data_IF_829434423430
#
_entry.id   IF_829434423430
#
_cell.length_a   1.000
_cell.length_b   1.000
_cell.length_c   1.000
_cell.angle_alpha   90.00
_cell.angle_beta   90.00
_cell.angle_gamma   90.00
#
_symmetry.space_group_name_H-M   'P 1'
#
loop_
_entity.id
_entity.type
_entity.pdbx_description
1 polymer ?
#
# COMPACT_ATOMS: atom_id res chain seq x y z
N UNK A 1 48.20 69.38 -11.31
CA UNK A 1 47.07 68.04 -11.06
C UNK A 1 47.97 67.08 -10.38
N UNK A 2 47.27 66.64 -9.33
CA UNK A 2 47.96 65.10 -8.57
C UNK A 2 47.32 64.07 -9.78
N UNK A 3 48.19 63.05 -9.87
CA UNK A 3 47.45 61.95 -10.54
C UNK A 3 47.99 60.63 -8.77
N UNK A 4 46.92 59.99 -8.50
CA UNK A 4 47.54 59.59 -7.32
C UNK A 4 46.89 57.58 -8.60
N UNK A 5 48.49 56.98 -8.08
CA UNK A 5 48.19 55.84 -8.76
C UNK A 5 47.67 54.90 -7.60
N UNK A 6 46.61 54.31 -7.69
CA UNK A 6 45.50 53.18 -6.82
C UNK A 6 46.43 51.97 -7.06
N UNK A 7 47.44 51.02 -6.33
CA UNK A 7 47.83 49.62 -5.95
C UNK A 7 46.47 49.25 -5.72
N UNK A 8 45.64 48.52 -6.18
CA UNK A 8 44.41 47.27 -5.96
C UNK A 8 45.29 46.15 -6.10
N UNK A 9 45.67 45.90 -4.78
CA UNK A 9 46.43 44.21 -4.40
C UNK A 9 44.89 43.17 -4.20
N UNK A 10 45.17 43.02 -5.12
CA UNK A 10 43.85 41.12 -4.97
C UNK A 10 44.23 40.05 -4.73
N UNK A 11 43.99 40.05 -2.85
CA UNK A 11 44.15 38.98 -2.16
C UNK A 11 43.41 37.81 -2.49
N UNK A 12 43.88 36.96 -2.47
CA UNK A 12 43.57 35.39 -3.16
C UNK A 12 43.02 34.77 -1.45
N UNK A 13 42.07 34.86 -1.54
CA UNK A 13 41.91 34.15 -0.03
C UNK A 13 41.23 32.59 -0.55
N UNK A 14 42.89 31.26 -0.33
CA UNK A 14 42.67 30.37 -0.19
C UNK A 14 41.80 29.35 0.64
N UNK A 15 40.68 29.29 0.71
CA UNK A 15 39.97 28.51 1.74
C UNK A 15 40.40 27.34 1.53
N UNK A 16 41.03 26.64 2.73
CA UNK A 16 41.24 25.20 3.36
C UNK A 16 40.23 24.21 2.54
N UNK A 17 40.50 23.22 1.42
CA UNK A 17 39.22 22.69 1.43
C UNK A 17 39.47 21.44 2.38
N UNK A 18 38.82 21.20 3.71
CA UNK A 18 38.89 20.54 4.27
C UNK A 18 38.45 18.91 3.51
N UNK A 19 39.08 17.89 3.45
CA UNK A 19 38.10 16.72 3.73
C UNK A 19 37.57 16.25 4.84
N UNK A 20 36.02 16.55 4.37
CA UNK A 20 35.35 15.64 5.15
C UNK A 20 35.09 14.41 5.65
N UNK A 21 35.08 13.47 6.30
CA UNK A 21 35.60 12.62 7.05
C UNK A 21 33.79 12.30 6.90
N UNK A 22 33.63 10.96 6.41
CA UNK A 22 32.18 10.32 7.13
C UNK A 22 32.40 10.02 8.23
N UNK A 23 31.41 10.56 9.25
CA UNK A 23 31.33 10.18 10.63
C UNK A 23 30.91 8.38 10.92
N UNK A 24 31.54 7.96 11.15
CA UNK A 24 31.35 6.64 11.76
C UNK A 24 30.18 6.52 12.89
N UNK A 25 29.83 7.07 13.69
CA UNK A 25 29.28 7.01 15.12
C UNK A 25 27.97 7.56 14.43
N UNK A 26 26.27 6.59 15.07
CA UNK A 26 25.38 7.20 14.43
C UNK A 26 24.67 8.54 15.22
N UNK A 27 23.82 8.85 14.68
CA UNK A 27 23.24 9.93 15.46
C UNK A 27 22.23 9.69 14.53
N UNK A 28 21.30 9.65 16.15
CA UNK A 28 19.52 8.83 15.65
C UNK A 28 18.68 9.97 15.33
N UNK A 29 17.98 10.10 14.61
CA UNK A 29 16.72 10.96 13.99
C UNK A 29 15.27 10.71 14.29
N UNK A 30 14.49 11.31 13.87
CA UNK A 30 12.90 10.21 13.60
C UNK A 30 12.59 9.13 13.72
N UNK A 31 11.72 8.40 14.35
CA UNK A 31 10.99 7.31 14.21
C UNK A 31 9.65 7.59 13.27
N UNK A 32 9.08 6.82 12.11
CA UNK A 32 7.90 6.95 11.98
C UNK A 32 7.72 5.75 11.42
N UNK A 33 5.92 5.40 11.56
CA UNK A 33 5.73 4.03 11.21
C UNK A 33 4.63 4.25 10.25
N UNK A 34 4.86 4.29 9.11
CA UNK A 34 3.88 4.75 7.79
C UNK A 34 3.29 3.59 7.60
N UNK A 35 2.31 4.19 6.96
CA UNK A 35 0.70 3.31 6.55
C UNK A 35 0.82 1.75 7.04
N UNK A 36 -0.05 1.65 8.33
CA UNK A 36 -0.24 0.40 9.28
C UNK A 36 -1.01 0.04 8.20
N UNK A 37 -1.15 -1.82 8.99
CA UNK A 37 -2.16 -2.22 8.04
C UNK A 37 -2.78 -3.14 9.09
N UNK A 38 -3.80 -4.35 8.72
CA UNK A 38 -4.45 -4.74 9.55
C UNK A 38 -3.52 -5.78 10.45
N UNK A 39 -2.43 -5.87 10.28
CA UNK A 39 -1.61 -7.17 10.68
C UNK A 39 -0.08 -6.61 10.76
N UNK A 40 0.32 -5.45 10.73
CA UNK A 40 1.78 -4.59 10.15
C UNK A 40 2.29 -3.30 10.82
N UNK A 41 2.68 -3.32 11.44
CA UNK A 41 3.67 -1.79 11.29
C UNK A 41 5.06 -1.67 11.03
N UNK A 42 5.29 -1.15 10.04
CA UNK A 42 6.54 -0.47 9.11
C UNK A 42 7.32 0.16 10.44
N UNK A 43 8.73 0.25 10.79
CA UNK A 43 9.40 1.02 11.18
C UNK A 43 10.48 1.74 10.30
N UNK A 44 10.28 2.95 10.24
CA UNK A 44 11.55 3.86 9.73
C UNK A 44 12.10 4.66 10.95
N UNK A 45 13.82 4.60 11.25
CA UNK A 45 14.06 5.17 12.22
C UNK A 45 15.17 5.96 11.17
N UNK A 46 14.86 6.95 10.66
CA UNK A 46 16.32 8.04 10.22
C UNK A 46 17.24 8.19 10.95
N UNK A 47 18.48 8.03 10.38
CA UNK A 47 19.79 8.53 10.99
C UNK A 47 20.99 8.94 10.48
N UNK A 48 21.39 9.65 10.54
CA UNK A 48 22.97 10.14 10.29
C UNK A 48 24.24 10.00 10.67
N UNK A 49 25.25 9.36 10.01
CA UNK A 49 26.57 8.75 10.18
C UNK A 49 26.39 7.22 9.65
N UNK A 50 27.10 6.87 11.06
CA UNK A 50 27.13 4.90 10.30
C UNK A 50 27.79 4.77 9.25
N UNK A 51 29.14 5.38 8.55
CA UNK A 51 29.49 5.17 7.71
C UNK A 51 29.94 3.71 7.18
N UNK A 52 29.98 3.24 8.22
CA UNK A 52 30.50 1.59 7.86
C UNK A 52 29.84 0.57 8.49
N UNK A 53 28.40 1.02 8.19
CA UNK A 53 27.19 -0.02 8.31
C UNK A 53 27.07 -0.76 9.59
N UNK A 54 27.21 -0.77 10.65
CA UNK A 54 27.89 -1.51 11.95
C UNK A 54 26.81 -0.91 12.93
N UNK A 55 26.54 0.07 13.13
CA UNK A 55 24.89 0.67 13.82
C UNK A 55 24.00 -0.65 13.97
N UNK A 56 23.45 -1.42 14.77
CA UNK A 56 22.28 -2.47 15.14
C UNK A 56 21.32 -1.79 15.81
N UNK A 57 20.02 -2.21 15.14
CA UNK A 57 19.00 -1.34 16.04
C UNK A 57 17.63 -2.47 16.26
N UNK A 58 17.68 -3.07 17.60
CA UNK A 58 17.12 -4.20 18.58
C UNK A 58 15.29 -3.54 18.76
N UNK A 59 14.34 -4.40 18.25
CA UNK A 59 13.15 -4.05 17.97
C UNK A 59 12.26 -4.50 19.60
N UNK A 60 11.69 -4.36 20.58
CA UNK A 60 10.63 -5.12 20.89
C UNK A 60 9.74 -4.30 21.48
N UNK A 61 8.55 -5.34 21.28
CA UNK A 61 7.35 -4.55 21.33
C UNK A 61 6.40 -5.34 22.26
N UNK A 62 5.15 -4.88 22.56
CA UNK A 62 3.87 -4.72 23.47
C UNK A 62 2.22 -4.39 22.88
N UNK A 63 1.32 -5.46 23.11
CA UNK A 63 0.44 -4.56 22.80
C UNK A 63 -0.18 -3.56 23.87
N UNK A 64 -0.15 -2.25 24.56
CA UNK A 64 -0.47 -1.51 25.24
C UNK A 64 -1.20 -1.98 26.75
N UNK A 65 -2.35 -2.95 26.23
CA UNK A 65 -3.22 -3.45 27.45
C UNK A 65 -2.55 -4.76 28.23
N UNK A 66 -1.37 -5.31 27.35
CA UNK A 66 -0.74 -6.06 28.16
C UNK A 66 0.35 -5.59 29.02
N UNK A 67 1.08 -6.86 29.91
CA UNK A 67 2.52 -6.18 30.28
C UNK A 67 3.60 -6.89 29.81
N UNK A 68 3.60 -7.94 28.67
CA UNK A 68 4.57 -8.97 28.39
C UNK A 68 5.12 -8.17 26.80
N UNK A 69 6.29 -8.71 26.87
CA UNK A 69 7.28 -7.99 26.23
C UNK A 69 7.20 -8.99 25.01
N UNK A 70 7.44 -8.52 23.53
CA UNK A 70 7.85 -9.40 22.73
C UNK A 70 8.67 -9.15 22.46
N UNK A 71 10.27 -9.68 21.93
CA UNK A 71 11.08 -9.80 20.80
C UNK A 71 11.17 -9.15 19.37
N UNK A 72 10.54 -8.27 18.55
CA UNK A 72 10.91 -7.87 17.14
C UNK A 72 11.74 -8.35 16.60
N UNK A 73 12.17 -8.50 15.76
CA UNK A 73 12.95 -8.61 14.62
C UNK A 73 13.77 -7.39 14.47
N UNK A 74 15.37 -7.79 14.03
CA UNK A 74 16.40 -6.29 14.50
C UNK A 74 16.05 -5.29 13.07
N UNK A 75 16.17 -4.20 13.01
CA UNK A 75 16.05 -3.00 11.91
C UNK A 75 17.15 -3.14 10.97
N UNK A 76 16.85 -3.59 9.63
CA UNK A 76 18.05 -3.21 8.39
C UNK A 76 18.77 -2.28 8.30
N UNK A 77 19.52 -2.14 8.41
CA UNK A 77 20.56 -0.57 7.94
C UNK A 77 19.80 -0.35 5.99
N UNK A 78 19.93 1.00 6.18
CA UNK A 78 19.68 1.24 4.74
C UNK A 78 20.30 2.38 4.32
N UNK A 79 21.53 2.60 3.85
CA UNK A 79 22.19 3.88 3.45
C UNK A 79 21.51 4.84 2.37
N UNK A 80 21.71 5.85 2.66
CA UNK A 80 21.23 7.04 1.78
C UNK A 80 21.96 6.45 0.55
N UNK A 81 21.14 6.47 -0.36
CA UNK A 81 21.38 6.36 -1.78
C UNK A 81 20.27 6.66 -3.30
N UNK A 82 20.61 6.65 -4.60
CA UNK A 82 19.86 7.24 -5.30
C UNK A 82 19.52 6.18 -6.43
N UNK A 83 18.37 6.07 -7.27
CA UNK A 83 19.06 5.34 -8.32
C UNK A 83 19.33 6.73 -9.50
N UNK A 84 19.86 6.12 -10.70
CA UNK A 84 20.67 6.33 -11.53
C UNK A 84 19.48 6.87 -12.80
N UNK A 85 18.52 6.05 -12.56
CA UNK A 85 17.36 5.88 -14.00
C UNK A 85 16.00 6.23 -13.16
N UNK A 86 15.29 7.05 -13.30
CA UNK A 86 14.09 7.55 -13.32
C UNK A 86 13.54 8.59 -11.81
N UNK A 87 12.60 9.31 -11.60
CA UNK A 87 12.25 9.82 -10.64
C UNK A 87 11.08 8.81 -9.93
N UNK A 88 11.60 7.40 -9.26
CA UNK A 88 10.92 6.51 -8.62
C UNK A 88 10.43 6.85 -7.84
N UNK A 89 8.85 6.64 -6.84
CA UNK A 89 8.69 6.70 -5.48
C UNK A 89 8.41 8.23 -5.35
N UNK A 90 8.85 8.13 -3.71
CA UNK A 90 7.82 9.88 -3.27
C UNK A 90 9.45 10.68 -3.12
N UNK A 91 10.55 10.40 -3.11
CA UNK A 91 12.08 10.31 -3.40
C UNK A 91 12.43 11.21 -4.63
N UNK A 92 11.90 10.99 -5.40
CA UNK A 92 12.30 11.05 -7.06
C UNK A 92 14.03 10.19 -7.23
N UNK A 93 13.44 9.13 -6.80
CA UNK A 93 14.72 8.26 -7.01
C UNK A 93 15.55 8.13 -6.33
N UNK A 94 15.62 9.05 -5.06
CA UNK A 94 16.42 9.02 -3.86
C UNK A 94 15.62 9.03 -2.64
N UNK A 95 16.25 8.13 -1.58
CA UNK A 95 16.23 7.95 0.10
C UNK A 95 17.30 7.89 0.54
N UNK A 96 17.19 9.04 2.03
CA UNK A 96 17.59 8.91 2.98
C UNK A 96 18.13 7.66 4.28
N UNK A 97 19.29 8.28 4.69
CA UNK A 97 19.78 7.10 5.73
C UNK A 97 19.13 6.58 6.57
N UNK A 98 18.68 5.55 6.55
CA UNK A 98 17.90 5.04 7.79
C UNK A 98 18.26 3.83 8.47
N UNK A 99 17.64 3.16 9.39
CA UNK A 99 17.05 1.57 9.79
C UNK A 99 16.02 1.40 9.37
N UNK A 100 15.39 0.33 8.94
CA UNK A 100 13.94 0.12 8.45
C UNK A 100 13.55 -1.53 8.92
N UNK A 101 12.57 -2.01 9.12
CA UNK A 101 11.87 -3.11 9.40
C UNK A 101 10.23 -3.19 9.83
N UNK A 102 9.97 -4.59 10.14
CA UNK A 102 8.29 -4.53 10.57
C UNK A 102 8.32 -5.03 11.24
N UNK A 103 6.78 -5.11 11.91
CA UNK A 103 6.44 -5.80 13.30
C UNK A 103 5.47 -6.71 12.49
N UNK A 104 5.09 -7.95 12.63
CA UNK A 104 4.40 -8.77 11.83
C UNK A 104 3.24 -9.47 12.82
N UNK A 105 2.22 -10.33 12.19
CA UNK A 105 1.52 -10.94 13.20
C UNK A 105 0.56 -10.04 14.26
N UNK A 106 0.71 -8.78 14.03
CA UNK A 106 -0.52 -8.51 15.24
C UNK A 106 -1.73 -8.27 15.37
N UNK A 107 -2.45 -8.22 16.29
CA UNK A 107 -3.65 -8.09 16.10
C UNK A 107 -4.56 -6.69 15.57
N UNK A 108 -5.74 -6.76 14.51
CA UNK A 108 -6.33 -5.44 13.91
C UNK A 108 -6.55 -4.85 15.13
N UNK A 109 -6.80 -3.71 14.92
CA UNK A 109 -7.53 -2.33 15.34
C UNK A 109 -6.68 -1.95 16.94
N UNK A 110 -5.50 -2.69 17.69
CA UNK A 110 -4.58 -2.48 18.66
C UNK A 110 -3.74 -1.84 18.70
N UNK A 111 -3.18 -1.45 19.19
CA UNK A 111 -2.18 -0.41 19.63
C UNK A 111 -1.14 -0.93 20.33
N UNK A 112 0.44 -0.81 20.15
CA UNK A 112 1.69 -1.39 20.56
C UNK A 112 2.45 -0.30 20.73
N UNK A 113 2.89 -0.46 22.01
CA UNK A 113 4.17 0.08 22.41
C UNK A 113 5.23 -0.63 21.83
N UNK A 114 6.05 -0.10 21.44
CA UNK A 114 7.43 -0.14 20.47
C UNK A 114 8.82 0.43 21.06
N UNK A 115 9.73 -0.53 21.58
CA UNK A 115 11.10 0.38 21.80
C UNK A 115 12.15 -0.53 21.15
N UNK A 116 12.57 0.82 20.87
CA UNK A 116 14.15 0.23 19.65
C UNK A 116 15.08 1.09 20.53
N UNK A 117 16.29 0.13 20.60
CA UNK A 117 16.89 -0.06 20.96
C UNK A 117 18.48 0.15 19.54
N UNK A 118 18.82 1.10 19.67
CA UNK A 118 20.03 1.40 18.27
C UNK A 118 21.56 1.10 19.50
N UNK A 119 22.35 0.37 18.86
CA UNK A 119 23.77 -0.02 19.41
C UNK A 119 25.01 0.24 18.33
N UNK A 120 25.95 1.01 18.50
CA UNK A 120 26.30 1.50 17.47
C UNK A 120 27.93 1.70 17.93
N UNK A 121 28.83 0.35 18.13
CA UNK A 121 30.82 0.45 17.96
C UNK A 121 31.15 1.31 18.14
N UNK A 122 31.17 2.83 16.97
CA UNK A 122 31.49 3.98 16.98
C UNK A 122 31.17 5.08 17.62
N UNK A 123 30.11 4.54 18.22
CA UNK A 123 29.33 6.04 19.59
C UNK A 123 27.63 6.20 18.71
N UNK A 124 26.93 6.41 19.75
CA UNK A 124 25.29 7.45 19.43
C UNK A 124 24.59 6.42 19.91
N UNK A 125 25.04 5.78 20.41
CA UNK A 125 23.58 4.39 21.07
C UNK A 125 22.54 5.08 21.73
N UNK A 126 21.38 4.91 21.24
CA UNK A 126 19.84 5.27 21.91
C UNK A 126 18.74 4.50 21.78
N UNK A 127 18.01 4.56 22.57
CA UNK A 127 16.47 3.92 22.94
C UNK A 127 15.47 4.88 23.03
N UNK A 128 14.56 4.47 22.51
CA UNK A 128 13.60 5.41 22.18
C UNK A 128 12.03 4.44 22.18
N UNK A 129 11.27 4.73 22.84
CA UNK A 129 10.16 4.31 22.70
C UNK A 129 9.03 5.07 21.76
N UNK A 130 8.15 4.54 21.38
CA UNK A 130 7.28 4.50 19.80
C UNK A 130 5.98 3.89 20.60
N UNK A 131 4.42 4.33 19.82
CA UNK A 131 3.23 3.83 19.93
C UNK A 131 3.03 3.58 18.38
N UNK A 132 2.31 2.73 17.98
CA UNK A 132 1.64 2.57 16.47
C UNK A 132 0.52 1.84 16.91
N UNK A 133 -0.44 2.08 16.04
CA UNK A 133 -1.82 0.98 15.99
C UNK A 133 -1.87 0.75 14.43
N UNK A 134 -2.43 -0.46 14.65
CA UNK A 134 -2.94 -1.57 13.60
C UNK A 134 -4.39 -0.95 13.17
N UNK A 135 -4.48 -1.00 11.99
CA UNK A 135 -5.74 -0.65 10.95
C UNK A 135 -6.59 -1.77 11.97
N UNK A 136 -8.03 -1.34 12.32
CA UNK A 136 -9.38 -2.52 12.37
C UNK A 136 -9.69 -3.07 10.96
N UNK A 137 -10.16 -4.11 10.84
CA UNK A 137 -10.65 -4.71 9.60
C UNK A 137 -11.50 -3.93 9.67
N UNK A 138 -12.23 -3.69 8.62
CA UNK A 138 -12.82 -2.98 7.82
C UNK A 138 -14.50 -3.69 7.74
N UNK A 139 -15.44 -3.26 8.63
CA UNK A 139 -16.63 -3.58 8.93
C UNK A 139 -17.71 -2.65 8.37
N UNK A 140 -18.74 -3.35 8.04
CA UNK A 140 -20.26 -2.62 7.61
C UNK A 140 -20.47 -2.09 9.08
N UNK A 141 -21.06 -0.56 9.08
CA UNK A 141 -21.39 0.24 10.51
C UNK A 141 -22.47 -0.65 10.60
N UNK A 142 -23.01 -1.55 11.78
CA UNK A 142 -24.18 -2.00 12.05
C UNK A 142 -25.67 -1.13 12.05
N UNK A 143 -25.32 -0.06 11.85
CA UNK A 143 -26.76 0.98 11.22
C UNK A 143 -26.63 0.85 9.93
N UNK A 144 -26.14 1.01 9.34
CA UNK A 144 -25.93 1.17 7.52
C UNK A 144 -27.45 1.02 7.08
N UNK A 145 -28.01 1.65 6.66
CA UNK A 145 -28.85 1.59 5.76
C UNK A 145 -29.21 0.58 4.09
N UNK A 146 -29.46 -0.17 4.77
CA UNK A 146 -29.98 -1.72 3.86
C UNK A 146 -31.08 -1.56 2.81
N UNK A 147 -31.16 -1.24 1.44
CA UNK A 147 -31.53 -0.99 0.33
C UNK A 147 -31.65 -2.09 -0.44
N UNK A 148 -32.88 -2.84 -0.60
CA UNK A 148 -32.96 -4.50 -1.17
C UNK A 148 -32.79 -3.67 -3.04
N UNK A 149 -31.81 -3.98 -3.88
CA UNK A 149 -31.94 -3.81 -5.31
C UNK A 149 -31.93 -5.44 -6.17
N UNK A 150 -33.32 -4.67 -7.22
CA UNK A 150 -33.52 -5.88 -8.28
C UNK A 150 -32.16 -5.14 -9.27
N UNK A 151 -32.46 -6.39 -10.94
CA UNK A 151 -31.58 -5.39 -11.90
C UNK A 151 -31.93 -4.24 -12.55
N UNK A 152 -33.33 -4.06 -11.86
CA UNK A 152 -34.32 -3.16 -12.65
C UNK A 152 -33.98 -2.02 -11.47
N UNK A 153 -33.74 -1.74 -10.52
CA UNK A 153 -33.54 -0.85 -9.72
C UNK A 153 -32.19 -0.46 -9.20
N UNK A 154 -31.15 -0.97 -10.00
CA UNK A 154 -30.12 -0.74 -9.24
C UNK A 154 -29.06 0.34 -10.06
N UNK A 155 -29.63 0.80 -10.94
CA UNK A 155 -29.02 2.35 -11.42
C UNK A 155 -29.47 3.35 -10.96
N UNK A 156 -30.90 3.33 -10.91
CA UNK A 156 -31.58 4.43 -9.85
C UNK A 156 -31.16 4.64 -8.21
N UNK A 157 -30.66 3.26 -7.61
CA UNK A 157 -30.36 3.12 -6.44
C UNK A 157 -28.57 3.67 -6.51
N UNK A 158 -28.14 2.78 -7.10
CA UNK A 158 -26.53 3.71 -6.86
C UNK A 158 -26.59 5.29 -6.88
N UNK A 159 -27.55 5.55 -8.50
CA UNK A 159 -27.14 7.07 -8.54
C UNK A 159 -27.80 7.64 -7.69
N UNK A 160 -28.41 7.01 -6.77
CA UNK A 160 -29.12 7.70 -5.35
C UNK A 160 -28.25 7.38 -4.18
N UNK A 161 -26.88 6.52 -4.04
CA UNK A 161 -26.73 5.82 -2.79
C UNK A 161 -25.65 6.88 -2.32
N UNK A 162 -25.85 7.23 -0.67
CA UNK A 162 -25.47 8.21 -0.14
C UNK A 162 -24.18 7.44 0.75
N UNK A 163 -23.30 8.11 1.67
CA UNK A 163 -22.39 7.43 2.80
C UNK A 163 -22.81 6.65 3.84
N UNK A 164 -23.37 5.42 4.00
CA UNK A 164 -23.72 4.42 4.92
C UNK A 164 -24.93 3.62 4.39
N UNK A 165 -24.86 3.61 3.57
CA UNK A 165 -25.93 3.04 2.69
C UNK A 165 -25.50 1.31 2.20
N UNK A 166 -26.16 0.78 2.57
CA UNK A 166 -26.20 -0.66 1.70
C UNK A 166 -26.70 -1.04 0.65
N UNK A 167 -26.02 -1.09 -0.36
CA UNK A 167 -27.04 -1.84 -1.17
C UNK A 167 -27.11 -3.29 -1.43
N UNK A 168 -28.19 -4.11 -1.01
CA UNK A 168 -28.06 -5.57 -1.25
C UNK A 168 -28.70 -5.99 -2.58
N UNK A 169 -28.24 -6.76 -3.38
CA UNK A 169 -28.44 -7.22 -4.25
C UNK A 169 -28.91 -8.43 -4.25
N UNK A 170 -30.21 -8.59 -4.88
CA UNK A 170 -30.78 -9.93 -5.12
C UNK A 170 -30.09 -10.54 -6.30
N UNK A 171 -30.50 -12.30 -6.17
CA UNK A 171 -30.48 -12.74 -7.90
C UNK A 171 -30.69 -12.51 -9.00
N UNK A 172 -29.27 -12.08 -9.73
CA UNK A 172 -29.53 -11.26 -11.30
C UNK A 172 -28.38 -11.13 -11.89
N UNK A 173 -28.72 -10.75 -12.90
CA UNK A 173 -27.51 -10.11 -14.20
C UNK A 173 -27.36 -8.93 -14.08
N UNK A 174 -26.85 -8.14 -13.25
CA UNK A 174 -26.49 -6.62 -13.48
C UNK A 174 -25.50 -6.12 -14.49
N UNK A 175 -25.90 -5.05 -14.96
CA UNK A 175 -24.76 -4.36 -16.26
C UNK A 175 -23.95 -3.27 -15.05
N UNK A 176 -22.63 -3.72 -15.34
CA UNK A 176 -21.31 -2.79 -14.88
C UNK A 176 -21.44 -1.66 -15.10
N UNK A 177 -20.90 -0.77 -13.43
CA UNK A 177 -20.68 0.57 -13.69
C UNK A 177 -19.90 0.99 -12.86
N UNK A 178 -20.54 2.69 -13.10
CA UNK A 178 -18.56 3.17 -12.61
C UNK A 178 -19.21 4.20 -11.61
N UNK A 179 -18.72 4.12 -10.00
CA UNK A 179 -18.73 4.62 -9.40
C UNK A 179 -18.63 6.11 -8.92
N UNK A 180 -20.34 6.87 -8.78
CA UNK A 180 -19.55 8.14 -9.28
C UNK A 180 -19.56 8.97 -7.68
N UNK A 181 -19.45 8.63 -6.77
CA UNK A 181 -19.47 8.90 -5.16
C UNK A 181 -18.71 8.09 -4.12
N UNK A 182 -17.63 8.54 -3.11
CA UNK A 182 -17.43 8.30 -2.25
C UNK A 182 -18.19 7.76 -1.14
N UNK A 183 -18.05 6.93 -0.49
CA UNK A 183 -18.19 6.87 0.98
C UNK A 183 -17.68 8.01 1.77
N UNK A 184 -17.75 8.04 3.21
CA UNK A 184 -16.47 8.81 4.21
C UNK A 184 -15.98 7.59 5.33
N UNK A 185 -15.33 8.41 6.07
CA UNK A 185 -14.70 6.87 7.25
C UNK A 185 -15.98 6.68 7.85
N UNK A 186 -16.09 5.32 8.16
CA UNK A 186 -17.30 4.77 9.55
C UNK A 186 -18.43 4.66 8.62
N UNK A 187 -18.70 5.41 7.42
CA UNK A 187 -19.56 5.26 6.64
C UNK A 187 -19.57 4.75 4.87
N UNK A 188 -19.28 3.93 4.73
CA UNK A 188 -18.72 3.36 3.82
C UNK A 188 -19.73 3.18 2.85
N UNK A 189 -19.99 3.48 1.27
CA UNK A 189 -21.18 2.52 0.23
C UNK A 189 -21.05 1.56 0.41
N UNK A 190 -21.85 0.80 0.79
CA UNK A 190 -21.72 -1.03 0.37
C UNK A 190 -22.67 -1.37 -0.59
N UNK A 191 -22.02 -2.08 -1.49
CA UNK A 191 -22.53 -2.95 -2.72
C UNK A 191 -22.47 -4.82 -2.76
N UNK A 192 -23.50 -5.02 -1.79
CA UNK A 192 -22.90 -6.74 -1.77
C UNK A 192 -24.43 -7.14 -2.49
N UNK A 193 -23.72 -8.54 -2.90
CA UNK A 193 -24.58 -9.50 -3.30
C UNK A 193 -25.42 -10.20 -2.15
N UNK A 194 -26.62 -10.61 -2.50
CA UNK A 194 -26.99 -11.69 -1.22
C UNK A 194 -26.25 -13.46 -1.36
N UNK A 195 -25.63 -13.36 -2.57
CA UNK A 195 -24.45 -14.40 -2.57
C UNK A 195 -23.87 -14.35 -4.59
N UNK A 196 -21.96 -14.61 -3.78
CA UNK A 196 -21.77 -14.47 -5.20
C UNK A 196 -22.16 -15.24 -6.74
N UNK A 197 -22.93 -16.31 -6.28
CA UNK A 197 -23.27 -17.23 -6.55
C UNK A 197 -24.36 -16.95 -7.79
N UNK A 198 -25.09 -15.86 -7.20
CA UNK A 198 -26.21 -15.49 -7.87
C UNK A 198 -26.35 -14.15 -8.57
N UNK A 199 -25.48 -13.26 -7.89
CA UNK A 199 -25.36 -11.72 -8.00
C UNK A 199 -24.31 -11.53 -9.09
N UNK A 200 -24.73 -11.07 -10.58
CA UNK A 200 -23.35 -11.49 -11.85
C UNK A 200 -23.30 -9.82 -12.60
N UNK A 201 -22.54 -9.15 -12.50
CA UNK A 201 -22.46 -8.29 -13.26
C UNK A 201 -21.37 -8.69 -14.42
N UNK A 202 -22.19 -8.47 -16.00
CA UNK A 202 -21.80 -8.81 -17.02
C UNK A 202 -22.44 -8.10 -17.69
N UNK A 203 -21.56 -7.89 -19.47
CA UNK A 203 -19.94 -8.21 -19.15
C UNK A 203 -19.13 -6.76 -19.06
N UNK A 204 -18.46 -7.02 -18.60
CA UNK A 204 -17.37 -5.29 -18.24
C UNK A 204 -16.81 -4.83 -17.19
N UNK A 205 -16.44 -4.18 -16.61
CA UNK A 205 -15.88 -3.49 -15.92
C UNK A 205 -16.55 -2.90 -15.02
N UNK A 206 -15.79 -2.78 -13.56
CA UNK A 206 -17.19 -2.01 -12.98
C UNK A 206 -15.14 -1.29 -12.12
N UNK A 207 -16.05 0.43 -12.22
CA UNK A 207 -14.96 0.69 -12.16
C UNK A 207 -15.31 1.98 -10.71
N UNK A 208 -13.97 1.96 -10.15
CA UNK A 208 -13.91 2.66 -8.81
C UNK A 208 -12.86 3.96 -8.79
N UNK A 209 -12.73 4.29 -9.62
CA UNK A 209 -11.32 5.33 -9.92
C UNK A 209 -12.08 7.06 -8.86
N UNK A 210 -10.40 6.87 -8.42
CA UNK A 210 -10.63 8.22 -7.55
C UNK A 210 -11.72 7.90 -6.03
N UNK A 211 -12.42 6.70 -6.33
CA UNK A 211 -13.33 6.58 -4.48
C UNK A 211 -12.53 6.50 -3.84
N UNK A 212 -13.16 6.42 -2.27
CA UNK A 212 -12.55 6.08 -1.38
C UNK A 212 -13.97 4.88 -0.39
N UNK A 213 -13.85 4.38 0.29
CA UNK A 213 -14.60 3.97 1.50
C UNK A 213 -16.09 3.27 0.34
N UNK A 214 -15.68 2.67 -0.45
CA UNK A 214 -16.47 1.49 -1.25
C UNK A 214 -16.34 -0.02 -1.03
N UNK A 215 -17.40 -0.41 -0.69
CA UNK A 215 -17.30 -1.87 -0.38
C UNK A 215 -17.88 -3.12 -1.43
N UNK A 216 -16.82 -3.47 -2.26
CA UNK A 216 -17.61 -4.83 -2.75
C UNK A 216 -17.90 -6.26 -2.12
N UNK A 217 -19.08 -6.41 -1.71
CA UNK A 217 -19.28 -8.22 -1.14
C UNK A 217 -19.67 -8.47 -1.95
N UNK A 218 -19.23 -10.17 -1.88
CA UNK A 218 -20.45 -11.32 -2.27
C UNK A 218 -21.08 -11.37 -3.65
N UNK A 219 -20.15 -11.06 -4.77
CA UNK A 219 -20.44 -10.73 -5.70
C UNK A 219 -19.63 -11.52 -7.20
N UNK A 220 -20.63 -12.23 -8.03
CA UNK A 220 -19.25 -12.32 -9.32
C UNK A 220 -19.16 -10.89 -10.27
N UNK A 221 -18.40 -10.78 -10.41
CA UNK A 221 -17.99 -9.81 -12.08
C UNK A 221 -17.51 -11.14 -13.54
N UNK A 222 -18.07 -10.65 -13.83
CA UNK A 222 -17.70 -11.05 -15.17
C UNK A 222 -16.80 -10.16 -16.35
N UNK A 223 -15.36 -9.77 -15.62
CA UNK A 223 -15.12 -8.39 -16.23
C UNK A 223 -13.70 -8.09 -15.02
N UNK A 224 -13.58 -6.59 -15.03
CA UNK A 224 -12.54 -6.48 -14.40
C UNK A 224 -13.27 -5.54 -12.93
N UNK A 225 -12.42 -5.25 -11.96
CA UNK A 225 -12.55 -4.16 -11.11
C UNK A 225 -11.48 -3.47 -11.21
N UNK A 226 -11.97 -1.93 -11.59
CA UNK A 226 -10.85 -1.01 -11.99
C UNK A 226 -10.80 0.01 -10.58
N UNK A 227 -9.72 0.33 -9.88
CA UNK A 227 -10.10 1.02 -9.16
C UNK A 227 -8.56 2.06 -8.70
N UNK A 228 -8.88 2.29 -10.05
CA UNK A 228 -7.21 4.02 -10.24
C UNK A 228 -7.42 4.93 -9.12
N UNK A 229 -6.23 5.42 -8.55
CA UNK A 229 -6.47 6.20 -6.89
C UNK A 229 -6.96 6.07 -6.01
N UNK A 230 -7.59 4.75 -5.92
CA UNK A 230 -9.02 4.59 -4.98
C UNK A 230 -8.38 4.12 -3.61
N UNK A 231 -8.65 4.63 -2.00
CA UNK A 231 -8.65 4.70 -1.16
C UNK A 231 -9.71 4.02 -0.17
N UNK A 232 -8.89 3.15 1.11
CA UNK A 232 -9.85 2.47 1.96
C UNK A 232 -11.29 1.70 1.22
N UNK A 233 -10.64 0.79 -0.10
CA UNK A 233 -11.73 0.29 -0.40
C UNK A 233 -12.06 -1.05 0.13
N UNK A 234 -12.88 -1.80 0.12
CA UNK A 234 -12.78 -3.31 0.14
C UNK A 234 -13.77 -3.59 -0.79
N UNK A 235 -12.69 -5.17 -1.22
CA UNK A 235 -13.25 -6.09 -1.67
C UNK A 235 -13.02 -7.22 -1.13
N UNK A 236 -14.02 -8.20 -1.23
CA UNK A 236 -13.81 -9.52 -0.21
C UNK A 236 -15.19 -10.54 -0.83
N UNK A 237 -14.88 -11.54 -0.56
CA UNK A 237 -15.71 -12.72 -1.06
C UNK A 237 -16.32 -12.18 -2.58
N UNK A 238 -15.47 -12.09 -3.52
CA UNK A 238 -16.11 -11.73 -4.57
C UNK A 238 -15.46 -12.99 -5.75
N UNK A 239 -16.13 -13.30 -6.85
CA UNK A 239 -15.85 -13.60 -8.13
C UNK A 239 -15.63 -13.13 -9.10
N UNK A 240 -14.16 -13.07 -9.80
CA UNK A 240 -13.84 -12.11 -10.86
C UNK A 240 -13.44 -13.33 -11.68
N UNK A 241 -13.92 -13.12 -12.88
CA UNK A 241 -13.75 -14.03 -14.39
C UNK A 241 -13.50 -12.83 -16.00
N UNK A 242 -12.27 -13.35 -16.01
CA UNK A 242 -11.58 -12.63 -16.96
C UNK A 242 -10.83 -12.87 -17.69
N UNK A 243 -10.70 -12.18 -19.29
CA UNK A 243 -9.88 -12.33 -20.22
C UNK A 243 -8.79 -11.47 -20.08
N UNK A 244 -9.07 -10.45 -19.35
CA UNK A 244 -8.13 -8.72 -18.89
C UNK A 244 -7.73 -8.66 -17.50
N UNK A 245 -7.54 -7.76 -17.29
CA UNK A 245 -7.14 -7.94 -15.79
C UNK A 245 -8.16 -8.16 -14.99
N UNK A 246 -7.77 -8.80 -13.48
CA UNK A 246 -8.78 -8.92 -12.34
C UNK A 246 -8.96 -7.86 -11.23
N UNK A 247 -8.39 -7.06 -10.71
CA UNK A 247 -8.22 -6.69 -9.98
C UNK A 247 -6.86 -5.86 -9.81
N UNK A 248 -7.55 -4.63 -10.47
CA UNK A 248 -6.43 -3.24 -10.61
C UNK A 248 -6.49 -1.98 -10.16
N UNK A 249 -5.31 -1.35 -9.74
CA UNK A 249 -5.03 -0.23 -9.86
C UNK A 249 -3.74 0.99 -9.74
N UNK A 250 -3.86 1.65 -10.29
CA UNK A 250 -2.49 2.44 -10.19
C UNK A 250 -3.17 3.85 -9.71
N UNK A 251 -2.19 4.79 -9.97
CA UNK A 251 -2.05 6.35 -9.60
C UNK A 251 -3.11 7.02 -10.27
N UNK A 252 -4.43 7.46 -9.82
CA UNK A 252 -5.38 7.98 -10.66
C UNK A 252 -5.11 9.28 -9.95
N UNK A 253 -6.12 10.89 -9.83
CA UNK A 253 -5.98 11.70 -9.30
C UNK A 253 -5.47 11.83 -7.87
N UNK A 254 -5.04 10.13 -7.46
CA UNK A 254 -4.49 10.54 -5.82
C UNK A 254 -3.54 9.25 -5.91
N UNK A 255 -2.57 8.70 -5.01
CA UNK A 255 -2.24 7.58 -4.85
C UNK A 255 -3.43 6.61 -4.15
N UNK A 256 -3.84 5.34 -4.40
CA UNK A 256 -4.22 4.60 -3.53
C UNK A 256 -3.36 4.47 -2.35
N UNK A 257 -4.23 4.21 -1.34
CA UNK A 257 -4.12 3.96 -0.20
C UNK A 257 -4.90 3.06 0.68
N UNK A 258 -4.77 1.94 1.37
CA UNK A 258 -5.29 1.44 2.47
C UNK A 258 -6.90 -0.06 1.79
N UNK A 259 -6.19 -0.28 0.57
CA UNK A 259 -7.28 -1.26 -0.01
C UNK A 259 -6.88 -2.56 0.59
N UNK A 260 -8.31 -2.76 1.02
CA UNK A 260 -8.44 -4.52 1.41
C UNK A 260 -9.25 -5.23 0.44
N UNK A 261 -8.12 -6.41 0.21
CA UNK A 261 -8.72 -7.01 -0.92
C UNK A 261 -8.23 -8.64 -0.29
N UNK A 262 -9.64 -9.01 0.11
CA UNK A 262 -9.08 -10.72 0.76
C UNK A 262 -10.76 -11.36 0.21
N UNK A 263 -9.92 -12.76 0.60
CA UNK A 263 -11.09 -13.74 0.32
C UNK A 263 -11.77 -13.71 -1.50
N UNK A 264 -10.74 -13.19 -2.07
CA UNK A 264 -11.74 -13.14 -3.50
C UNK A 264 -10.80 -14.25 -3.93
N UNK A 265 -12.00 -14.71 -5.17
CA UNK A 265 -11.67 -15.82 -6.28
C UNK A 265 -11.21 -15.28 -7.45
N UNK A 266 -10.10 -14.66 -8.25
CA UNK A 266 -10.05 -14.15 -9.26
C UNK A 266 -9.35 -15.38 -10.34
N UNK A 267 -9.65 -15.57 -11.23
CA UNK A 267 -9.43 -16.62 -12.51
C UNK A 267 -9.65 -15.73 -13.84
N UNK A 268 -8.19 -15.60 -14.29
CA UNK A 268 -8.16 -15.43 -16.03
C UNK A 268 -7.78 -16.49 -16.92
N UNK A 269 -7.51 -16.11 -18.27
CA UNK A 269 -7.44 -17.31 -18.99
C UNK A 269 -5.80 -17.23 -19.91
N UNK A 270 -4.62 -17.16 -18.82
CA UNK A 270 -3.61 -17.83 -19.33
C UNK A 270 -3.96 -18.92 -18.91
N UNK A 271 -2.76 -19.93 -19.69
CA UNK A 271 -2.43 -21.85 -19.48
C UNK A 271 -1.04 -21.91 -19.61
N UNK A 272 -0.29 -20.91 -18.78
CA UNK A 272 1.35 -21.19 -18.40
C UNK A 272 1.66 -22.19 -19.09
N UNK A 273 1.86 -21.90 -20.36
CA UNK A 273 2.50 -22.67 -21.49
C UNK A 273 3.90 -21.86 -21.54
N UNK A 274 5.11 -22.12 -22.30
CA UNK A 274 6.42 -20.96 -22.33
C UNK A 274 5.96 -19.96 -23.39
N UNK A 275 5.56 -20.47 -24.36
CA UNK A 275 5.24 -19.61 -25.03
C UNK A 275 4.45 -18.63 -24.53
N UNK A 276 3.73 -18.86 -23.65
CA UNK A 276 2.67 -17.20 -22.54
C UNK A 276 3.68 -17.14 -21.44
N UNK A 277 4.61 -16.92 -21.34
CA UNK A 277 5.26 -16.87 -19.62
C UNK A 277 6.59 -16.32 -20.24
N UNK A 278 6.87 -16.07 -21.48
CA UNK A 278 7.68 -14.96 -21.75
C UNK A 278 7.59 -13.53 -22.05
N UNK A 279 8.66 -12.37 -22.17
CA UNK A 279 7.95 -11.33 -21.97
C UNK A 279 7.40 -10.64 -23.37
N UNK A 280 6.92 -11.55 -24.46
CA UNK A 280 6.42 -11.46 -25.52
C UNK A 280 4.67 -12.50 -25.75
N UNK A 281 5.03 -12.88 -23.89
CA UNK A 281 3.88 -13.91 -24.02
C UNK A 281 2.20 -13.56 -23.78
N UNK A 282 1.37 -14.11 -22.94
CA UNK A 282 0.01 -13.43 -22.62
C UNK A 282 0.00 -12.56 -21.83
N UNK A 283 -0.97 -11.37 -22.91
CA UNK A 283 -0.88 -10.28 -22.40
C UNK A 283 -2.61 -9.38 -22.31
N UNK A 284 -3.29 -9.95 -21.30
CA UNK A 284 -4.39 -10.19 -20.74
C UNK A 284 -4.65 -9.87 -19.51
N UNK A 285 -3.57 -9.12 -19.35
CA UNK A 285 -3.25 -8.24 -18.26
C UNK A 285 -3.01 -9.19 -16.65
N UNK A 286 -3.33 -8.69 -15.45
CA UNK A 286 -2.70 -9.04 -13.92
C UNK A 286 -3.82 -9.60 -13.07
N UNK A 287 -3.76 -10.77 -12.67
CA UNK A 287 -4.95 -10.94 -11.68
C UNK A 287 -5.17 -9.72 -10.64
N UNK A 288 -4.19 -9.46 -9.73
CA UNK A 288 -4.46 -8.74 -8.68
C UNK A 288 -2.87 -7.79 -8.89
N UNK A 289 -3.19 -6.46 -9.61
CA UNK A 289 -2.15 -5.26 -9.66
C UNK A 289 -2.43 -4.11 -9.16
N UNK A 290 -1.09 -3.41 -8.58
CA UNK A 290 -1.68 -2.27 -7.70
C UNK A 290 -0.45 -1.76 -7.64
N UNK A 291 -0.48 -0.14 -7.07
CA UNK A 291 0.35 0.63 -6.18
C UNK A 291 0.43 1.24 -5.43
N UNK A 292 0.97 2.10 -4.09
CA UNK A 292 0.62 2.90 -3.29
C UNK A 292 1.04 2.08 -1.88
N UNK A 293 0.36 2.52 -0.92
CA UNK A 293 0.45 1.83 0.72
C UNK A 293 -0.23 1.15 1.73
N UNK A 294 -0.29 0.44 2.58
CA UNK A 294 -0.93 0.15 3.33
C UNK A 294 -2.20 -1.13 3.43
N UNK A 295 -2.05 -1.39 1.90
CA UNK A 295 -2.69 -2.46 1.71
C UNK A 295 -2.80 -3.90 2.26
N UNK A 296 -3.97 -4.33 2.15
CA UNK A 296 -3.84 -5.71 2.17
C UNK A 296 -4.33 -6.71 1.66
N UNK A 297 -3.64 -7.69 0.72
CA UNK A 297 -4.03 -8.33 -0.12
C UNK A 297 -3.65 -9.81 0.53
N UNK A 298 -4.32 -10.32 0.96
CA UNK A 298 -4.89 -11.56 1.55
C UNK A 298 -5.67 -12.87 1.39
N UNK A 299 -5.59 -14.04 1.75
CA UNK A 299 -6.82 -14.92 1.65
C UNK A 299 -7.48 -15.08 -0.15
N UNK A 300 -6.87 -14.77 -0.73
CA UNK A 300 -6.94 -14.20 -2.49
C UNK A 300 -6.53 -15.56 -2.72
N UNK A 301 -7.69 -16.78 -3.89
CA UNK A 301 -7.37 -17.53 -5.08
C UNK A 301 -7.39 -17.19 -6.25
N UNK A 302 -5.83 -16.72 -6.75
CA UNK A 302 -5.49 -16.01 -8.41
C UNK A 302 -4.64 -17.33 -9.44
N UNK A 303 -5.64 -17.19 -10.50
CA UNK A 303 -5.07 -18.29 -11.19
C UNK A 303 -5.15 -17.70 -12.60
N UNK A 304 -4.61 -18.15 -13.48
CA UNK A 304 -4.50 -18.03 -14.87
C UNK A 304 -4.00 -16.57 -15.55
N UNK A 305 -3.16 -16.21 -14.98
CA UNK A 305 -2.26 -14.22 -15.25
C UNK A 305 -1.16 -14.79 -15.43
N UNK A 306 -0.38 -14.12 -16.59
CA UNK A 306 1.29 -14.46 -16.15
C UNK A 306 1.48 -13.63 -14.89
N UNK A 307 0.94 -12.71 -14.21
CA UNK A 307 1.59 -12.43 -12.86
C UNK A 307 0.19 -12.27 -12.03
N UNK A 308 -0.06 -13.24 -11.04
CA UNK A 308 -1.41 -13.04 -10.23
C UNK A 308 -1.37 -12.10 -9.39
N UNK A 309 -0.17 -11.93 -8.54
CA UNK A 309 -0.18 -10.36 -7.76
C UNK A 309 0.89 -10.10 -7.96
N UNK A 310 0.93 -8.69 -7.93
CA UNK A 310 2.08 -8.11 -8.71
C UNK A 310 1.86 -6.49 -8.12
N UNK A 311 2.58 -5.74 -8.16
CA UNK A 311 3.20 -4.29 -7.70
C UNK A 311 3.24 -3.49 -9.25
N UNK A 312 3.06 -2.20 -9.43
CA UNK A 312 3.09 -1.72 -10.11
C UNK A 312 4.89 -1.47 -10.73
N UNK A 313 5.29 -1.58 -11.69
CA UNK A 313 6.58 -0.58 -12.20
C UNK A 313 6.80 0.35 -12.76
N UNK A 314 7.67 0.95 -13.00
CA UNK A 314 8.08 2.31 -13.79
C UNK A 314 8.16 3.27 -12.98
N UNK A 315 6.86 4.05 -14.03
CA UNK A 315 6.88 5.64 -13.50
C UNK A 315 5.63 5.51 -12.36
N UNK A 316 4.94 4.68 -12.71
CA UNK A 316 3.80 3.58 -12.00
C UNK A 316 4.18 3.45 -10.79
N UNK A 317 5.20 3.07 -10.44
CA UNK A 317 5.48 2.26 -9.31
C UNK A 317 5.65 3.70 -7.84
N UNK A 318 4.64 3.37 -7.22
CA UNK A 318 4.74 4.83 -6.09
C UNK A 318 4.34 4.59 -4.90
N UNK A 319 5.49 4.90 -3.64
CA UNK A 319 5.34 4.53 -2.36
C UNK A 319 4.77 3.49 -2.03
N UNK A 320 5.77 2.00 -3.05
CA UNK A 320 4.98 0.53 -2.83
C UNK A 320 5.58 -0.08 -1.36
N UNK A 321 4.69 0.11 -0.33
CA UNK A 321 5.53 0.07 1.04
C UNK A 321 4.18 -0.08 1.96
N UNK A 322 4.56 -0.83 2.86
CA UNK A 322 3.92 -1.30 4.07
C UNK A 322 2.73 -1.76 3.47
N UNK A 323 3.09 -3.56 2.60
CA UNK A 323 1.73 -3.78 2.07
C UNK A 323 1.85 -5.41 2.48
N UNK A 324 0.85 -5.88 3.12
CA UNK A 324 0.29 -7.08 3.64
C UNK A 324 0.26 -8.47 2.38
N UNK A 325 0.87 -9.04 1.88
CA UNK A 325 0.38 -10.08 0.64
C UNK A 325 0.67 -11.49 1.24
N UNK A 326 -0.64 -11.80 2.09
CA UNK A 326 -0.02 -13.11 2.87
C UNK A 326 -1.51 -14.10 2.52
N UNK A 327 -0.76 -15.70 3.07
CA UNK A 327 -1.45 -16.89 2.70
C UNK A 327 -2.22 -16.54 1.52
N UNK A 328 -2.20 -16.49 -0.09
CA UNK A 328 -2.97 -15.83 -1.13
C UNK A 328 -2.96 -17.82 -1.67
N UNK A 329 -3.44 -18.41 -2.24
CA UNK A 329 -3.53 -19.56 -2.71
C UNK A 329 -3.36 -18.99 -4.85
N UNK A 330 -1.92 -19.52 -4.81
CA UNK A 330 -1.64 -19.16 -6.55
C UNK A 330 -1.83 -20.33 -7.35
N UNK A 331 -2.83 -20.25 -8.20
CA UNK A 331 -2.62 -21.06 -9.19
C UNK A 331 -1.70 -20.62 -10.56
N UNK A 332 -1.83 -22.06 -11.57
CA UNK A 332 -1.49 -21.99 -12.80
C UNK A 332 -2.74 -21.69 -13.24
#
# INVERSE_FOLDING_TARGET
>A
MRRVRRLIVLGLIASPSGTAWAQNATTPGAVTLPYPTTMGLSIEWAIAGDANNNGIATVRYRESSSSDWRTGMNLIRVPAGSNATGDFGSGGGKWGNKLAGSLFDLAPGKTYEIDLTLTDPDGGSMTVSTTGATRAIPAVPADAKTKPVTPSTFASTLASAAPGDLLLLGPGTYAPFAMARSGIPDRPIVIRGESADTVVFSPGRVTLNDRSWIYLEDLTIQGEIRMNGASNMVVRRCKIRTGAGGITFEIGNQIPRNNYIVDNDVVGAANWTNDQLGADGYDGGEGIQFTGSGHVVCFNHVKGFRDNISLMEYDEAYEQVSIDICNNDIEQ
#
